data_IF_654333307321
#
_entry.id   IF_654333307321
#
_cell.length_a   1.000
_cell.length_b   1.000
_cell.length_c   1.000
_cell.angle_alpha   90.00
_cell.angle_beta   90.00
_cell.angle_gamma   90.00
#
_symmetry.space_group_name_H-M   'P 1'
#
loop_
_entity.id
_entity.type
_entity.pdbx_description
1 polymer ?
#
# COMPACT_ATOMS: atom_id res chain seq x y z
N UNK A 1 -9.98 0.93 -10.35
CA UNK A 1 -9.50 0.16 -11.30
C UNK A 1 -8.27 -0.24 -11.74
N UNK A 2 -7.63 -1.53 -10.78
CA UNK A 2 -6.24 -1.92 -11.17
C UNK A 2 -6.23 -2.45 -12.38
N UNK A 3 -4.95 -2.22 -12.77
CA UNK A 3 -4.52 -3.21 -13.62
C UNK A 3 -3.41 -3.90 -13.40
N UNK A 4 -3.26 -5.41 -14.10
CA UNK A 4 -2.00 -6.21 -13.94
C UNK A 4 -1.04 -5.94 -15.04
N UNK A 5 0.07 -5.89 -14.37
CA UNK A 5 1.45 -5.37 -15.20
C UNK A 5 2.40 -6.84 -15.01
N UNK A 6 2.68 -6.78 -15.95
CA UNK A 6 3.95 -7.77 -16.47
C UNK A 6 5.49 -7.16 -16.39
N UNK A 7 6.39 -8.26 -15.96
CA UNK A 7 7.82 -7.79 -16.78
C UNK A 7 8.41 -7.20 -17.84
N UNK A 8 8.96 -6.16 -18.17
CA UNK A 8 9.12 -5.64 -19.29
C UNK A 8 10.95 -6.08 -19.91
N UNK A 9 11.62 -6.54 -20.91
CA UNK A 9 13.08 -6.35 -20.81
C UNK A 9 13.60 -5.77 -19.89
N UNK A 10 13.76 -4.19 -19.57
CA UNK A 10 14.20 -3.45 -18.65
C UNK A 10 14.53 -3.69 -17.25
N UNK A 11 15.29 -3.99 -16.40
CA UNK A 11 15.13 -4.50 -14.89
C UNK A 11 14.32 -3.36 -14.57
N UNK A 12 13.43 -3.10 -13.59
CA UNK A 12 12.39 -2.66 -12.58
C UNK A 12 11.45 -1.76 -13.53
N UNK A 13 11.14 -2.17 -14.67
CA UNK A 13 10.45 -1.62 -15.51
C UNK A 13 8.72 -2.92 -15.73
N UNK A 14 7.79 -2.35 -15.56
CA UNK A 14 6.43 -3.17 -15.50
C UNK A 14 5.34 -1.97 -16.91
N UNK A 15 5.10 -3.15 -17.49
CA UNK A 15 4.18 -2.50 -18.58
C UNK A 15 2.48 -3.40 -17.89
N UNK A 16 1.51 -1.67 -17.67
CA UNK A 16 0.43 -2.69 -17.54
C UNK A 16 -0.65 -2.52 -18.30
N UNK A 17 -1.25 -3.86 -18.73
CA UNK A 17 -2.23 -4.12 -19.36
C UNK A 17 -3.78 -3.56 -18.69
N UNK A 18 -4.54 -3.10 -20.00
CA UNK A 18 -5.55 -2.73 -19.13
C UNK A 18 -6.31 -4.30 -18.81
N UNK A 19 -7.04 -4.84 -17.60
CA UNK A 19 -7.82 -6.12 -17.69
C UNK A 19 -9.14 -5.15 -16.82
N UNK A 20 -10.06 -5.66 -17.65
CA UNK A 20 -11.32 -5.76 -17.04
C UNK A 20 -12.01 -7.21 -16.36
N UNK A 21 -11.62 -7.15 -15.18
CA UNK A 21 -11.89 -8.31 -14.54
C UNK A 21 -12.96 -8.20 -13.37
N UNK A 22 -14.42 -8.30 -13.68
CA UNK A 22 -14.92 -8.62 -12.45
C UNK A 22 -14.48 -9.69 -11.37
N UNK A 23 -14.68 -9.77 -10.23
CA UNK A 23 -14.21 -10.37 -9.09
C UNK A 23 -14.99 -11.62 -8.72
N UNK A 24 -14.30 -12.63 -9.38
CA UNK A 24 -14.72 -14.17 -8.65
C UNK A 24 -14.55 -14.18 -7.12
N UNK A 25 -16.09 -14.59 -7.27
CA UNK A 25 -16.48 -14.76 -5.29
C UNK A 25 -15.74 -15.87 -4.80
N UNK A 26 -14.89 -16.67 -5.02
CA UNK A 26 -14.20 -17.72 -4.40
C UNK A 26 -13.23 -17.57 -3.89
N UNK A 27 -12.43 -16.65 -2.90
CA UNK A 27 -11.70 -16.94 -1.91
C UNK A 27 -12.17 -17.39 -1.06
N UNK A 28 -12.57 -18.66 -0.88
CA UNK A 28 -12.61 -19.30 0.49
C UNK A 28 -11.58 -19.27 1.55
N UNK A 29 -11.65 -18.36 2.06
CA UNK A 29 -11.15 -18.57 3.58
C UNK A 29 -10.99 -19.98 4.26
N UNK A 30 -10.07 -20.97 3.71
CA UNK A 30 -9.89 -22.06 4.89
C UNK A 30 -9.44 -21.82 6.18
N UNK A 31 -10.36 -21.46 7.16
CA UNK A 31 -9.59 -21.70 8.77
C UNK A 31 -9.33 -22.88 9.28
N UNK A 32 -7.66 -22.94 9.53
CA UNK A 32 -7.49 -24.19 10.01
C UNK A 32 -6.93 -23.79 11.50
N UNK A 33 -7.98 -24.16 12.17
CA UNK A 33 -8.31 -24.30 13.49
C UNK A 33 -7.19 -25.40 14.48
N UNK A 34 -6.34 -24.46 15.04
CA UNK A 34 -5.57 -25.48 16.21
C UNK A 34 -4.71 -26.94 16.10
N UNK A 35 -3.49 -26.74 16.41
CA UNK A 35 -2.05 -27.60 17.64
C UNK A 35 -1.19 -26.50 17.92
N UNK A 36 -0.67 -26.18 18.94
CA UNK A 36 -0.86 -26.70 20.33
C UNK A 36 -0.64 -25.97 21.13
N UNK A 37 -1.50 -25.95 22.32
CA UNK A 37 -1.04 -25.42 23.68
C UNK A 37 0.22 -25.79 24.21
N UNK A 38 1.01 -24.76 24.17
CA UNK A 38 2.37 -24.44 24.82
C UNK A 38 2.62 -23.38 26.30
N UNK A 39 2.49 -23.49 27.38
CA UNK A 39 2.38 -22.38 28.11
C UNK A 39 4.06 -21.75 28.10
N UNK A 40 4.21 -20.73 27.25
CA UNK A 40 5.51 -19.77 28.18
C UNK A 40 5.05 -18.01 28.42
N UNK A 41 5.14 -17.85 29.37
CA UNK A 41 5.36 -16.51 29.98
C UNK A 41 6.62 -15.31 29.64
N UNK A 42 6.35 -15.30 28.37
CA UNK A 42 7.59 -14.09 28.13
C UNK A 42 7.32 -14.03 26.56
N UNK A 43 6.31 -13.46 25.95
CA UNK A 43 5.89 -13.46 24.50
C UNK A 43 5.84 -12.50 23.88
N UNK A 44 5.59 -11.26 24.67
CA UNK A 44 4.98 -10.01 24.12
C UNK A 44 6.05 -8.70 23.40
N UNK A 45 7.34 -8.84 24.37
CA UNK A 45 8.66 -8.22 24.38
C UNK A 45 9.58 -8.78 23.12
N UNK A 46 9.30 -9.65 23.01
CA UNK A 46 10.09 -10.24 21.62
C UNK A 46 9.81 -10.27 20.17
N UNK A 47 8.29 -9.97 20.29
CA UNK A 47 7.76 -10.10 19.33
C UNK A 47 8.41 -8.78 18.10
N UNK A 48 8.22 -8.11 18.61
CA UNK A 48 8.88 -7.01 18.01
C UNK A 48 10.06 -6.75 17.16
N UNK A 49 10.92 -7.57 17.70
CA UNK A 49 12.15 -7.58 17.08
C UNK A 49 12.51 -8.50 15.89
N UNK A 50 11.68 -9.43 16.15
CA UNK A 50 11.35 -10.64 14.59
C UNK A 50 10.33 -9.85 13.26
N UNK A 51 9.29 -9.08 13.93
CA UNK A 51 8.10 -8.92 13.02
C UNK A 51 7.51 -7.30 13.27
N UNK A 52 8.11 -6.31 13.56
CA UNK A 52 7.90 -4.65 13.65
C UNK A 52 7.43 -4.28 13.41
N UNK A 53 6.72 -4.94 11.95
CA UNK A 53 5.53 -4.25 11.29
C UNK A 53 4.19 -4.98 11.79
N UNK A 54 4.17 -5.94 12.41
CA UNK A 54 2.69 -6.80 12.69
C UNK A 54 1.61 -5.78 13.19
N UNK A 55 2.01 -4.95 13.95
CA UNK A 55 0.50 -4.63 14.13
C UNK A 55 0.02 -3.48 12.80
N UNK A 56 0.67 -2.90 11.69
CA UNK A 56 0.77 -1.87 10.53
C UNK A 56 -0.26 -3.69 9.71
N UNK A 57 0.34 -4.73 9.67
CA UNK A 57 0.06 -5.99 8.86
C UNK A 57 -1.37 -6.30 9.44
N UNK A 58 -1.57 -6.49 10.63
CA UNK A 58 -2.80 -6.86 10.91
C UNK A 58 -3.85 -5.72 10.47
N UNK A 59 -3.71 -4.51 10.86
CA UNK A 59 -4.61 -3.33 10.46
C UNK A 59 -4.98 -3.20 8.77
N UNK A 60 -3.96 -3.98 7.74
CA UNK A 60 -4.00 -4.44 6.59
C UNK A 60 -4.49 -5.40 6.00
N UNK A 61 -4.79 -6.51 7.18
CA UNK A 61 -5.68 -7.64 6.95
C UNK A 61 -7.25 -7.37 7.80
N UNK A 62 -7.62 -6.64 8.50
CA UNK A 62 -8.89 -5.95 9.35
C UNK A 62 -9.35 -5.07 7.88
N UNK A 63 -8.67 -4.30 7.29
CA UNK A 63 -8.88 -3.36 6.23
C UNK A 63 -9.37 -1.84 6.90
N UNK A 64 -8.91 -1.46 7.76
CA UNK A 64 -8.80 -0.91 8.70
C UNK A 64 -8.17 0.37 8.64
N UNK A 65 -8.69 0.66 7.66
CA UNK A 65 -8.25 2.36 6.40
C UNK A 65 -7.72 3.13 7.57
N UNK A 66 -8.91 3.58 8.27
CA UNK A 66 -9.19 4.76 9.52
C UNK A 66 -7.62 4.38 10.15
N UNK A 67 -7.19 3.40 11.05
CA UNK A 67 -6.21 3.13 11.66
C UNK A 67 -4.69 3.05 11.14
N UNK A 68 -4.78 2.56 9.87
CA UNK A 68 -3.76 2.81 8.85
C UNK A 68 -3.32 4.41 8.63
N UNK A 69 -3.95 5.40 8.59
CA UNK A 69 -4.08 6.79 7.94
C UNK A 69 -3.76 7.06 9.48
N UNK A 70 -4.23 6.96 10.01
CA UNK A 70 -3.38 7.17 11.61
C UNK A 70 -1.66 6.79 11.86
N UNK A 71 -1.80 5.88 11.25
CA UNK A 71 -0.10 5.36 11.31
C UNK A 71 0.72 6.07 10.06
N UNK A 72 0.30 6.34 8.89
CA UNK A 72 0.75 6.95 7.66
C UNK A 72 1.43 8.81 8.29
N UNK A 73 0.24 8.91 8.81
CA UNK A 73 0.51 10.69 9.60
C UNK A 73 1.39 10.52 10.67
N UNK A 74 1.80 9.75 11.54
CA UNK A 74 2.75 9.49 12.15
C UNK A 74 4.24 9.79 11.81
N UNK A 75 4.36 8.81 10.04
CA UNK A 75 5.49 9.19 9.45
C UNK A 75 5.27 10.48 8.90
N UNK A 76 4.16 11.04 8.04
CA UNK A 76 3.72 12.16 7.49
C UNK A 76 3.95 13.15 8.43
N UNK A 77 3.58 13.50 9.52
CA UNK A 77 3.60 14.80 10.02
C UNK A 77 2.41 15.28 10.49
N UNK A 78 1.61 14.92 9.29
CA UNK A 78 -0.44 15.88 9.28
C UNK A 78 -0.88 14.51 8.20
N UNK A 79 -2.32 15.17 7.68
CA UNK A 79 -3.25 14.46 7.29
C UNK A 79 -3.59 15.12 6.26
N UNK A 80 -3.11 14.51 4.95
CA UNK A 80 -3.60 15.35 4.03
C UNK A 80 -4.25 13.98 2.93
N UNK A 81 -5.24 14.51 1.79
CA UNK A 81 -6.29 13.83 0.89
C UNK A 81 -5.40 12.70 0.30
N UNK A 82 -3.75 13.26 -0.49
CA UNK A 82 -3.10 12.67 -1.18
C UNK A 82 -2.38 11.38 -0.52
N UNK A 83 -1.98 11.61 0.99
CA UNK A 83 -1.14 10.32 1.92
C UNK A 83 -2.44 9.55 1.92
N UNK A 84 -4.08 10.00 2.24
CA UNK A 84 -5.07 9.04 2.24
C UNK A 84 -5.46 8.23 1.17
N UNK A 85 -5.30 9.06 0.23
CA UNK A 85 -4.75 8.06 -1.49
C UNK A 85 -4.01 7.04 -1.21
N UNK A 86 -2.52 7.16 -0.73
CA UNK A 86 -1.78 6.64 -0.84
C UNK A 86 -1.88 5.37 0.08
N UNK A 87 -2.40 5.55 1.04
CA UNK A 87 -2.75 4.73 2.11
C UNK A 87 -3.65 3.74 1.44
N UNK A 88 -4.99 4.01 0.52
CA UNK A 88 -5.98 3.29 0.09
C UNK A 88 -4.94 2.52 -0.94
N UNK A 89 -4.41 3.40 -1.88
CA UNK A 89 -3.89 2.62 -3.06
C UNK A 89 -3.30 1.41 -2.89
N UNK A 90 -1.99 1.67 -1.50
CA UNK A 90 -1.19 0.65 -1.05
C UNK A 90 -2.11 -0.67 -0.32
N UNK A 91 -2.92 -0.09 -0.05
CA UNK A 91 -4.46 -1.43 1.10
C UNK A 91 -4.68 -2.50 -0.16
N UNK A 92 -5.49 -1.92 -1.30
CA UNK A 92 -5.46 -2.26 -2.93
C UNK A 92 -4.89 -2.93 -3.27
N UNK A 93 -3.45 -2.14 -3.50
CA UNK A 93 -2.18 -3.27 -4.22
C UNK A 93 -2.20 -4.34 -3.66
N UNK A 94 -2.04 -4.58 -2.40
CA UNK A 94 -1.63 -5.79 -1.64
C UNK A 94 -2.97 -6.53 -1.44
N UNK A 95 -3.87 -6.39 -1.64
CA UNK A 95 -4.99 -6.99 -1.47
C UNK A 95 -5.19 -7.81 -2.82
N UNK A 96 -4.91 -7.20 -3.97
CA UNK A 96 -5.18 -7.61 -5.40
C UNK A 96 -3.55 -8.81 -5.74
N UNK A 97 -2.53 -8.26 -4.59
CA UNK A 97 -1.33 -9.09 -5.14
C UNK A 97 -1.61 -10.35 -4.08
N UNK A 98 -2.38 -10.80 -3.31
CA UNK A 98 -2.84 -11.43 -2.44
C UNK A 98 -1.42 -11.78 -1.79
N UNK A 99 -0.95 -10.20 -0.94
CA UNK A 99 -0.24 -10.10 0.17
C UNK A 99 -0.51 -10.13 1.24
N UNK A 100 -0.24 -11.22 2.36
CA UNK A 100 -1.07 -11.29 3.36
C UNK A 100 0.45 -10.40 4.77
N UNK A 101 1.71 -10.44 4.86
CA UNK A 101 2.92 -10.31 5.20
C UNK A 101 3.58 -9.81 4.13
N UNK A 102 4.49 -8.78 4.77
CA UNK A 102 5.69 -8.41 3.82
C UNK A 102 6.96 -8.23 4.74
N UNK A 103 7.99 -9.63 5.04
CA UNK A 103 8.72 -9.03 5.54
C UNK A 103 9.88 -8.57 5.48
N UNK A 104 10.00 -7.56 4.45
CA UNK A 104 10.60 -6.27 4.49
C UNK A 104 12.04 -6.63 3.93
N UNK A 105 12.23 -8.13 3.06
CA UNK A 105 13.59 -8.33 2.30
C UNK A 105 13.31 -8.59 1.24
N UNK A 106 12.75 -6.94 0.25
CA UNK A 106 12.35 -6.97 -0.90
C UNK A 106 12.15 -7.75 -1.87
N UNK A 107 11.07 -8.72 -1.45
CA UNK A 107 10.00 -9.74 -1.72
C UNK A 107 9.45 -8.67 -2.47
N UNK A 108 8.52 -7.83 -2.33
CA UNK A 108 7.37 -6.94 -2.90
C UNK A 108 8.33 -5.72 -2.88
N UNK A 109 8.30 -5.03 -4.20
CA UNK A 109 9.05 -3.96 -4.58
C UNK A 109 7.92 -2.76 -4.85
N UNK A 110 7.69 -1.60 -4.45
CA UNK A 110 7.21 -0.23 -5.19
C UNK A 110 7.79 0.58 -5.64
N UNK A 111 7.05 0.87 -7.18
CA UNK A 111 7.40 1.34 -8.07
C UNK A 111 6.35 2.81 -7.89
N UNK A 112 6.95 3.94 -7.33
CA UNK A 112 5.89 5.05 -7.25
C UNK A 112 6.00 6.35 -8.28
N UNK A 113 4.59 7.06 -8.65
CA UNK A 113 5.34 7.85 -9.68
C UNK A 113 5.24 9.12 -9.47
N UNK A 114 5.30 9.29 -8.15
CA UNK A 114 5.04 11.09 -7.30
C UNK A 114 5.94 11.03 -6.17
N UNK A 115 6.71 12.14 -6.06
CA UNK A 115 7.84 12.25 -4.96
C UNK A 115 6.82 13.05 -3.73
N UNK A 116 5.40 13.14 -4.10
CA UNK A 116 3.98 13.83 -2.74
C UNK A 116 3.69 12.91 -1.73
N UNK A 117 2.52 13.31 -1.12
CA UNK A 117 2.36 12.91 0.41
C UNK A 117 1.48 11.78 0.15
N UNK A 118 1.12 10.96 -1.20
CA UNK A 118 0.62 9.76 -1.51
C UNK A 118 1.98 9.01 -1.41
N UNK A 119 2.95 9.16 -1.67
CA UNK A 119 4.35 8.12 -1.67
C UNK A 119 4.61 7.61 0.13
N UNK A 120 4.38 8.39 0.55
CA UNK A 120 4.36 8.43 2.43
C UNK A 120 3.22 7.41 2.58
N UNK A 121 2.12 7.27 2.15
CA UNK A 121 1.36 6.36 2.62
C UNK A 121 1.04 4.74 1.96
N UNK A 122 2.12 4.97 0.67
CA UNK A 122 2.73 3.38 0.18
C UNK A 122 3.57 3.41 1.04
N UNK A 123 4.78 3.84 1.38
CA UNK A 123 5.81 3.54 2.32
C UNK A 123 5.21 2.89 3.65
N UNK A 124 4.31 3.33 4.65
CA UNK A 124 3.61 3.19 5.43
C UNK A 124 2.65 2.12 5.40
N UNK A 125 1.70 2.16 4.38
CA UNK A 125 1.20 0.18 4.50
C UNK A 125 1.83 -0.48 4.08
N UNK A 126 2.49 -0.85 2.63
CA UNK A 126 3.29 -1.38 2.18
C UNK A 126 4.56 -1.84 2.85
N UNK A 127 4.85 -1.26 3.41
CA UNK A 127 6.45 -1.27 4.38
C UNK A 127 7.76 -1.52 2.97
N UNK A 128 6.99 -1.17 1.79
CA UNK A 128 8.17 -0.80 0.74
C UNK A 128 8.45 0.42 0.94
N UNK A 129 10.06 1.33 1.85
CA UNK A 129 10.49 2.46 1.92
C UNK A 129 11.57 2.86 1.07
N UNK A 130 11.85 3.77 1.36
CA UNK A 130 13.25 4.28 0.31
C UNK A 130 14.90 3.80 0.80
N UNK A 131 14.68 3.43 2.06
CA UNK A 131 16.11 2.87 2.94
C UNK A 131 16.09 1.68 2.67
N UNK A 132 15.19 0.87 2.75
CA UNK A 132 15.01 -0.38 3.11
C UNK A 132 15.22 -1.33 1.21
N UNK A 133 15.37 -0.71 0.48
CA UNK A 133 15.40 -1.06 -0.87
C UNK A 133 14.03 -1.58 -1.59
N UNK A 134 12.95 -1.42 -1.32
CA UNK A 134 11.83 -2.02 -1.66
C UNK A 134 10.90 -0.80 -2.58
N UNK A 135 11.83 0.53 -2.50
CA UNK A 135 10.47 1.53 -3.15
C UNK A 135 11.84 2.15 -4.10
N UNK A 136 10.96 2.25 -5.02
CA UNK A 136 11.66 2.44 -6.57
C UNK A 136 10.96 4.12 -6.96
N UNK A 137 11.42 4.75 -6.81
CA UNK A 137 11.00 6.37 -7.72
C UNK A 137 10.85 6.43 -8.68
N UNK A 138 9.97 7.02 -9.55
CA UNK A 138 9.90 7.09 -10.80
C UNK A 138 9.12 8.33 -11.35
N UNK A 139 9.73 9.38 -11.36
CA UNK A 139 8.90 10.93 -11.54
C UNK A 139 8.37 11.20 -13.10
N UNK A 140 6.40 10.84 -12.39
CA UNK A 140 5.91 10.83 -14.13
C UNK A 140 4.76 11.45 -13.39
N UNK A 141 4.53 12.50 -12.25
CA UNK A 141 4.01 13.12 -11.87
C UNK A 141 2.55 12.83 -11.62
N UNK A 142 2.38 11.43 -11.42
CA UNK A 142 1.24 10.49 -11.52
C UNK A 142 0.87 10.31 -9.81
N UNK A 143 -0.25 10.23 -9.55
CA UNK A 143 -0.23 9.28 -7.82
C UNK A 143 -0.57 8.20 -8.88
N UNK A 144 0.17 7.33 -8.28
CA UNK A 144 -0.02 5.96 -8.51
C UNK A 144 1.11 5.19 -8.14
N UNK A 145 1.02 3.58 -7.99
CA UNK A 145 1.93 2.93 -7.24
C UNK A 145 1.97 1.57 -7.75
N UNK A 146 2.70 1.09 -8.32
CA UNK A 146 3.19 -0.01 -8.85
C UNK A 146 3.46 -1.28 -7.52
N UNK A 147 2.77 -1.72 -7.41
CA UNK A 147 3.22 -3.18 -6.38
C UNK A 147 3.90 -4.49 -7.04
N UNK A 148 4.88 -5.16 -7.14
CA UNK A 148 5.08 -6.42 -7.31
C UNK A 148 5.86 -7.44 -6.73
N UNK A 149 5.89 -8.65 -7.30
CA UNK A 149 6.61 -9.52 -6.74
C UNK A 149 8.03 -9.32 -7.38
N UNK A 150 9.22 -9.74 -6.97
CA UNK A 150 10.59 -9.80 -7.43
C UNK A 150 10.37 -10.64 -8.85
N UNK A 151 9.72 -12.19 -8.71
CA UNK A 151 9.23 -12.98 -9.68
C UNK A 151 7.87 -13.30 -10.51
N UNK A 152 7.54 -12.45 -10.34
CA UNK A 152 5.62 -12.57 -10.77
C UNK A 152 5.08 -11.54 -11.11
N UNK A 153 3.76 -11.73 -11.00
CA UNK A 153 3.01 -10.44 -10.76
C UNK A 153 3.06 -9.12 -10.41
N UNK A 154 2.74 -8.32 -11.00
CA UNK A 154 2.23 -7.15 -10.46
C UNK A 154 0.72 -6.03 -10.29
N UNK A 155 0.88 -5.07 -10.27
CA UNK A 155 -0.81 -4.50 -9.71
C UNK A 155 -0.28 -2.98 -9.45
N UNK A 156 -0.73 -2.40 -10.49
CA UNK A 156 -1.24 -0.80 -10.39
C UNK A 156 -2.33 -0.56 -9.99
N UNK A 157 -2.10 0.26 -9.17
CA UNK A 157 -3.19 1.64 -8.57
C UNK A 157 -3.01 2.81 -8.77
N UNK A 158 -3.93 3.80 -9.42
CA UNK A 158 -3.79 5.43 -9.85
C UNK A 158 -5.18 5.85 -9.51
N UNK A 159 -4.96 7.02 -8.95
CA UNK A 159 -6.14 8.06 -8.69
C UNK A 159 -6.43 8.20 -10.43
N UNK A 160 -7.20 8.23 -10.54
CA UNK A 160 -8.14 9.16 -11.66
C UNK A 160 -8.06 10.18 -11.97
N UNK A 161 -7.23 10.55 -13.35
CA UNK A 161 -7.11 11.59 -13.17
C UNK A 161 -8.14 13.14 -13.56
N UNK A 162 -8.98 12.29 -13.62
CA UNK A 162 -10.61 13.27 -13.62
C UNK A 162 -10.81 13.70 -11.82
N UNK A 163 -10.07 12.81 -10.79
CA UNK A 163 -10.18 13.59 -9.42
C UNK A 163 -9.09 14.14 -9.05
N UNK A 164 -7.98 14.25 -9.84
CA UNK A 164 -7.06 15.02 -9.52
C UNK A 164 -7.33 16.54 -10.13
N UNK A 165 -7.91 16.96 -11.44
CA UNK A 165 -8.09 17.70 -11.93
C UNK A 165 -9.32 18.76 -11.40
N UNK A 166 -10.46 17.89 -11.23
CA UNK A 166 -11.73 18.35 -10.71
C UNK A 166 -11.38 18.62 -9.28
N UNK A 167 -10.54 18.26 -8.12
CA UNK A 167 -10.30 18.24 -7.01
C UNK A 167 -11.08 19.19 -6.30
N UNK A 168 -10.33 20.50 -6.72
CA UNK A 168 -10.50 21.95 -6.10
C UNK A 168 -12.48 21.92 -6.46
N UNK A 169 -12.84 21.90 -7.52
CA UNK A 169 -14.13 22.14 -7.76
C UNK A 169 -15.38 21.24 -7.02
N UNK A 170 -14.42 20.22 -7.30
CA UNK A 170 -15.27 19.08 -6.63
C UNK A 170 -15.08 19.05 -5.00
N UNK A 171 -14.28 19.21 -4.44
CA UNK A 171 -14.30 19.40 -2.58
C UNK A 171 -14.15 20.18 -2.32
N UNK A 172 -14.59 21.54 -2.50
CA UNK A 172 -14.07 23.18 -1.88
C UNK A 172 -13.86 22.96 -0.48
N UNK A 173 -14.66 22.39 0.08
CA UNK A 173 -14.88 22.22 1.98
C UNK A 173 -12.93 21.21 2.05
N UNK A 174 -12.90 20.50 1.27
CA UNK A 174 -11.24 19.61 1.60
C UNK A 174 -10.25 20.51 1.31
N UNK A 175 -10.62 21.71 0.38
CA UNK A 175 -9.28 22.58 0.00
C UNK A 175 -9.06 23.39 0.72
N UNK A 176 -10.06 24.10 1.27
CA UNK A 176 -10.06 24.75 2.96
C UNK A 176 -9.51 24.37 3.98
N UNK A 177 -9.91 23.10 4.32
CA UNK A 177 -9.50 21.90 5.09
C UNK A 177 -7.87 21.87 5.07
N UNK A 178 -7.55 21.53 3.76
CA UNK A 178 -5.45 21.35 3.22
C UNK A 178 -5.35 22.94 3.67
N UNK A 179 -5.47 23.79 3.50
CA UNK A 179 -5.11 25.15 3.21
C UNK A 179 -4.92 25.84 5.08
N UNK A 180 -5.63 24.68 6.27
CA UNK A 180 -5.14 25.03 7.46
C UNK A 180 -4.63 23.70 8.06
N UNK A 181 -4.33 22.59 7.68
CA UNK A 181 -3.22 21.67 7.92
C UNK A 181 -1.98 21.25 7.21
N UNK A 182 -1.40 22.17 5.97
CA UNK A 182 -0.36 22.20 5.52
C UNK A 182 0.00 23.69 5.61
#
# INVERSE_FOLDING_TARGET
MYRLCQPVPTPGVWQCLAASHRPDRSVQFRSERNRALGRSHNSRSETWLTRPRESIEALVLLGDLDALLRKAGELHGHFCPYLALGVRAAYVALRELGVVQNLGLEEIVATVETDGCFSDGIQMVAGCTFANNALVFTDLGKAAVTLARRRGVAVRVAVRGEYTEGFSQRFPQAVTLLERIV
#
